data_IF_523877691215
#
_entry.id   IF_523877691215
#
_cell.length_a   1.000
_cell.length_b   1.000
_cell.length_c   1.000
_cell.angle_alpha   90.00
_cell.angle_beta   90.00
_cell.angle_gamma   90.00
#
_symmetry.space_group_name_H-M   'P 1'
#
loop_
_entity.id
_entity.type
_entity.pdbx_description
1 polymer ?
#
# COMPACT_ATOMS: atom_id res chain seq x y z
N UNK A 1 -6.59 -26.92 1.37
CA UNK A 1 -6.73 -25.50 1.12
C UNK A 1 -7.73 -25.02 1.73
N UNK A 2 -9.21 -25.91 2.07
CA UNK A 2 -10.09 -25.12 3.02
C UNK A 2 -9.78 -25.08 4.55
N UNK A 3 -9.02 -25.62 5.07
CA UNK A 3 -8.92 -25.65 6.45
C UNK A 3 -7.73 -24.29 6.21
N UNK A 4 -6.75 -24.03 5.47
CA UNK A 4 -5.56 -22.79 5.18
C UNK A 4 -6.61 -21.41 5.18
N UNK A 5 -7.49 -21.81 4.41
CA UNK A 5 -8.32 -20.68 3.99
C UNK A 5 -9.30 -19.98 4.93
N UNK A 6 -9.82 -21.27 6.34
CA UNK A 6 -10.36 -21.22 7.44
C UNK A 6 -9.78 -20.38 8.04
N UNK A 7 -8.82 -20.71 8.52
CA UNK A 7 -7.40 -20.20 9.47
C UNK A 7 -7.04 -18.96 9.48
N UNK A 8 -6.76 -18.34 8.16
CA UNK A 8 -6.39 -17.34 7.75
C UNK A 8 -8.18 -16.48 7.72
N UNK A 9 -8.98 -16.90 7.26
CA UNK A 9 -10.04 -15.73 7.80
C UNK A 9 -10.15 -15.76 9.17
N UNK A 10 -10.33 -16.39 10.24
CA UNK A 10 -10.50 -16.97 11.49
C UNK A 10 -9.27 -15.91 11.99
N UNK A 11 -8.00 -15.63 11.74
CA UNK A 11 -7.16 -14.80 12.58
C UNK A 11 -7.56 -13.46 12.01
N UNK A 12 -7.99 -12.89 10.55
CA UNK A 12 -8.79 -11.51 9.95
C UNK A 12 -9.52 -11.06 10.96
N UNK A 13 -10.51 -11.82 11.70
CA UNK A 13 -11.46 -11.18 12.47
C UNK A 13 -11.15 -10.94 14.11
N UNK A 14 -10.23 -11.10 15.08
CA UNK A 14 -9.93 -10.71 15.68
C UNK A 14 -8.76 -9.06 15.45
N UNK A 15 -8.04 -9.60 13.94
CA UNK A 15 -6.96 -8.24 13.62
C UNK A 15 -8.32 -7.60 13.59
N UNK A 16 -9.36 -7.73 12.42
CA UNK A 16 -9.98 -6.12 12.45
C UNK A 16 -10.91 -5.75 13.42
N UNK A 17 -11.31 -6.72 14.23
CA UNK A 17 -11.95 -6.15 15.31
C UNK A 17 -10.73 -5.36 16.22
N UNK A 18 -9.47 -5.87 16.61
CA UNK A 18 -8.15 -4.91 17.24
C UNK A 18 -8.51 -3.55 16.25
N UNK A 19 -8.84 -3.37 15.48
CA UNK A 19 -8.76 -2.30 14.59
C UNK A 19 -9.69 -1.22 14.83
N UNK A 20 -11.02 -2.17 15.04
CA UNK A 20 -12.20 -1.75 15.38
C UNK A 20 -11.97 -0.71 16.51
N UNK A 21 -11.24 -1.39 17.50
CA UNK A 21 -11.24 -0.58 18.95
C UNK A 21 -10.08 0.13 19.17
N UNK A 22 -9.28 -0.17 18.50
CA UNK A 22 -8.01 1.50 18.39
C UNK A 22 -9.18 2.56 17.21
N UNK A 23 -9.52 2.41 16.40
CA UNK A 23 -10.23 3.25 15.21
C UNK A 23 -11.25 3.99 17.05
N UNK A 24 -11.77 3.19 17.61
CA UNK A 24 -12.99 3.74 18.25
C UNK A 24 -11.99 4.40 19.43
N UNK A 25 -11.20 3.99 19.97
CA UNK A 25 -10.25 4.97 20.80
C UNK A 25 -9.62 5.98 20.37
N UNK A 26 -9.42 6.16 19.02
CA UNK A 26 -8.67 7.11 18.55
C UNK A 26 -9.72 8.62 19.16
N UNK A 27 -11.10 8.67 18.88
CA UNK A 27 -11.75 9.69 19.29
C UNK A 27 -11.58 10.18 21.00
N UNK A 28 -11.05 9.20 22.10
CA UNK A 28 -11.37 9.83 23.28
C UNK A 28 -9.56 9.65 23.45
N UNK A 29 -8.66 9.50 22.37
CA UNK A 29 -7.36 10.16 22.71
C UNK A 29 -7.03 11.69 22.30
N UNK A 30 -8.02 12.18 21.33
CA UNK A 30 -8.00 13.44 21.02
C UNK A 30 -8.48 14.43 21.77
N UNK A 31 -7.85 15.53 21.99
CA UNK A 31 -8.16 16.51 23.32
C UNK A 31 -9.36 17.47 22.63
N UNK A 32 -10.22 17.19 23.53
CA UNK A 32 -11.76 18.37 22.62
C UNK A 32 -13.12 17.99 22.77
N UNK A 33 -14.11 18.68 22.35
CA UNK A 33 -15.34 17.80 22.77
C UNK A 33 -15.40 17.69 21.30
N UNK A 34 -16.25 16.24 20.71
CA UNK A 34 -16.11 16.21 18.96
C UNK A 34 -17.77 17.12 18.80
N UNK A 35 -18.60 17.58 19.78
CA UNK A 35 -19.13 18.40 19.39
C UNK A 35 -18.95 20.11 19.14
N UNK A 36 -17.73 20.13 19.92
CA UNK A 36 -17.37 21.73 19.93
C UNK A 36 -16.51 21.64 18.84
N UNK A 37 -15.91 20.56 18.48
CA UNK A 37 -15.06 20.42 17.14
C UNK A 37 -15.98 20.76 15.48
N UNK A 38 -17.17 19.94 15.90
CA UNK A 38 -18.16 20.11 14.68
C UNK A 38 -18.47 21.75 14.13
N UNK A 39 -19.48 22.46 15.69
CA UNK A 39 -20.13 23.58 15.49
C UNK A 39 -18.91 25.13 15.58
N UNK A 40 -18.09 24.60 16.31
CA UNK A 40 -17.29 25.93 16.44
C UNK A 40 -17.61 26.82 17.78
N UNK A 41 -16.96 27.90 18.33
CA UNK A 41 -17.70 28.57 19.40
C UNK A 41 -18.71 29.18 19.37
N UNK A 42 -19.21 29.20 18.43
CA UNK A 42 -20.54 30.19 18.01
C UNK A 42 -21.97 29.37 18.18
N UNK A 43 -22.14 28.33 18.53
CA UNK A 43 -23.08 27.56 18.31
C UNK A 43 -24.38 27.97 20.22
N UNK A 44 -25.47 27.77 19.76
CA UNK A 44 -26.59 28.00 20.84
C UNK A 44 -26.55 26.55 21.66
N UNK A 45 -27.05 26.53 22.79
CA UNK A 45 -26.65 25.45 24.06
C UNK A 45 -27.66 24.63 23.67
N UNK A 46 -28.54 25.03 23.03
CA UNK A 46 -29.85 23.57 22.27
C UNK A 46 -29.34 22.86 21.30
N UNK A 47 -28.56 23.58 19.84
CA UNK A 47 -28.04 22.87 19.00
C UNK A 47 -26.90 21.87 19.64
N UNK A 48 -26.23 22.30 20.97
CA UNK A 48 -24.79 21.63 21.52
C UNK A 48 -25.81 20.46 21.93
N UNK A 49 -26.71 20.72 23.29
CA UNK A 49 -27.59 19.53 23.07
C UNK A 49 -28.22 18.35 22.75
N UNK A 50 -28.82 18.56 21.53
CA UNK A 50 -29.50 18.40 20.52
C UNK A 50 -28.44 17.32 19.64
N UNK A 51 -27.08 18.14 19.16
CA UNK A 51 -26.02 17.16 18.67
C UNK A 51 -25.63 16.24 19.61
N UNK A 52 -25.37 16.28 20.71
CA UNK A 52 -24.82 15.46 21.62
C UNK A 52 -25.69 14.26 22.04
N UNK A 53 -27.04 14.33 22.08
CA UNK A 53 -27.80 13.20 22.02
C UNK A 53 -27.84 12.61 20.30
N UNK A 54 -28.22 13.33 19.55
CA UNK A 54 -27.98 12.33 18.48
C UNK A 54 -26.47 11.43 18.49
N UNK A 55 -25.35 12.38 18.49
CA UNK A 55 -24.11 11.57 18.89
C UNK A 55 -23.70 10.67 19.81
N UNK A 56 -24.77 10.95 20.46
CA UNK A 56 -24.54 9.60 21.63
C UNK A 56 -23.47 10.05 22.34
N UNK A 57 -22.78 11.45 22.86
CA UNK A 57 -22.07 11.39 23.41
C UNK A 57 -21.58 11.33 25.10
N UNK A 58 -22.81 11.31 25.91
CA UNK A 58 -23.15 10.94 27.24
C UNK A 58 -23.08 9.56 27.20
N UNK A 59 -23.64 8.82 26.54
CA UNK A 59 -23.52 7.47 26.40
C UNK A 59 -22.40 6.28 26.98
N UNK A 60 -22.81 5.50 28.22
CA UNK A 60 -21.38 4.75 28.42
C UNK A 60 -20.88 3.98 27.36
N UNK A 61 -19.38 4.10 27.44
CA UNK A 61 -18.23 3.66 26.18
C UNK A 61 -18.62 2.04 25.86
N UNK A 62 -19.38 1.23 26.60
CA UNK A 62 -19.96 0.39 26.27
C UNK A 62 -20.84 0.20 24.71
N UNK A 63 -21.95 1.16 25.28
CA UNK A 63 -23.00 1.26 24.54
C UNK A 63 -22.97 2.26 23.47
N UNK A 64 -21.54 2.97 23.34
CA UNK A 64 -20.85 3.94 22.06
C UNK A 64 -20.69 3.05 21.14
N UNK A 65 -19.26 2.46 22.09
CA UNK A 65 -18.58 0.91 20.92
C UNK A 65 -19.56 0.48 20.37
N UNK A 66 -20.79 -0.18 20.71
CA UNK A 66 -21.80 -1.29 19.99
C UNK A 66 -22.63 -0.61 19.14
N UNK A 67 -23.24 1.28 19.30
CA UNK A 67 -23.68 2.02 18.01
C UNK A 67 -22.46 1.71 16.94
N UNK A 68 -21.07 2.52 17.28
CA UNK A 68 -20.42 2.41 16.25
C UNK A 68 -19.94 1.30 15.77
N UNK A 69 -19.73 -0.06 16.20
CA UNK A 69 -19.93 -1.28 15.25
C UNK A 69 -21.22 -1.50 14.67
N UNK A 70 -22.13 -1.61 15.27
CA UNK A 70 -23.47 -1.75 14.16
C UNK A 70 -23.48 -0.70 13.11
N UNK A 71 -22.79 0.84 13.17
CA UNK A 71 -23.13 1.44 12.42
C UNK A 71 -21.70 1.07 11.05
N UNK A 72 -20.58 0.56 11.20
CA UNK A 72 -19.11 0.12 10.81
C UNK A 72 -20.15 -1.19 9.86
N UNK A 73 -21.15 -1.99 10.22
CA UNK A 73 -21.18 -3.06 9.83
C UNK A 73 -22.36 -2.66 8.71
N UNK A 74 -22.74 -1.58 8.72
CA UNK A 74 -23.50 -1.19 7.40
C UNK A 74 -23.39 -0.83 6.49
N UNK A 75 -21.76 -0.35 6.48
CA UNK A 75 -20.94 0.58 5.75
C UNK A 75 -21.22 2.09 6.16
N UNK A 76 -21.64 2.51 7.09
CA UNK A 76 -21.61 3.69 7.33
C UNK A 76 -20.77 4.26 8.36
N UNK A 77 -19.81 4.89 7.90
CA UNK A 77 -18.59 5.37 8.20
C UNK A 77 -18.59 6.82 9.39
N UNK A 78 -19.78 7.24 8.91
CA UNK A 78 -20.15 8.82 9.84
C UNK A 78 -19.93 9.69 8.30
N UNK A 79 -19.57 10.82 8.91
CA UNK A 79 -19.66 12.17 8.24
C UNK A 79 -18.31 13.24 9.16
N UNK A 80 -17.50 13.67 7.61
CA UNK A 80 -16.52 15.00 8.25
C UNK A 80 -17.35 15.66 9.31
N UNK A 81 -16.16 16.40 9.72
CA UNK A 81 -17.00 17.74 10.89
C UNK A 81 -16.44 18.86 9.89
N UNK A 82 -15.59 18.84 8.97
CA UNK A 82 -15.21 19.97 8.10
C UNK A 82 -16.40 20.04 6.87
N UNK A 83 -16.56 18.80 6.12
CA UNK A 83 -17.04 19.24 5.16
C UNK A 83 -18.45 18.83 4.89
N UNK A 84 -18.93 17.83 6.21
CA UNK A 84 -20.47 17.34 6.00
C UNK A 84 -20.81 16.45 5.01
N UNK A 85 -19.96 16.08 4.33
CA UNK A 85 -19.59 14.93 3.52
C UNK A 85 -19.84 13.52 4.41
N UNK A 86 -20.62 12.49 3.99
CA UNK A 86 -20.25 11.06 3.70
C UNK A 86 -18.63 10.74 3.85
N UNK A 87 -18.30 10.20 4.62
CA UNK A 87 -17.00 9.24 4.87
C UNK A 87 -16.46 8.57 3.70
N UNK A 88 -17.50 7.32 3.47
CA UNK A 88 -17.68 6.10 2.64
C UNK A 88 -17.36 6.80 1.23
N UNK A 89 -18.05 8.01 1.23
CA UNK A 89 -18.61 8.72 -0.42
C UNK A 89 -17.19 9.41 -1.01
N UNK A 90 -16.18 10.28 0.00
CA UNK A 90 -14.90 10.54 -0.22
C UNK A 90 -13.84 9.13 0.01
N UNK A 91 -13.99 8.25 0.52
CA UNK A 91 -13.05 7.09 0.37
C UNK A 91 -13.20 6.47 -1.44
N UNK A 92 -14.86 6.15 -1.72
CA UNK A 92 -14.70 5.64 -2.75
C UNK A 92 -14.33 6.41 -4.09
N UNK A 93 -14.57 7.88 -3.61
CA UNK A 93 -13.75 8.46 -4.74
C UNK A 93 -12.47 8.63 -5.19
N UNK A 94 -12.06 8.54 -3.87
CA UNK A 94 -10.07 8.38 -3.81
C UNK A 94 -9.47 7.51 -3.90
N UNK A 95 -10.44 6.33 -3.37
CA UNK A 95 -9.33 5.17 -3.51
C UNK A 95 -9.00 4.67 -4.73
N UNK A 96 -9.73 4.85 -5.51
CA UNK A 96 -9.31 4.41 -7.35
C UNK A 96 -8.40 4.95 -7.64
N UNK A 97 -7.92 6.27 -6.87
CA UNK A 97 -6.73 7.21 -7.46
C UNK A 97 -5.10 6.36 -6.92
N UNK A 98 -5.72 5.91 -5.42
CA UNK A 98 -4.93 5.60 -4.51
C UNK A 98 -4.12 4.30 -5.03
N UNK A 99 -5.45 3.10 -5.62
CA UNK A 99 -4.98 2.15 -6.18
C UNK A 99 -4.02 1.93 -7.74
N UNK A 100 -4.81 3.44 -8.05
CA UNK A 100 -4.14 3.67 -9.67
C UNK A 100 -2.69 4.31 -9.63
N UNK A 101 -1.82 4.45 -8.55
CA UNK A 101 -0.77 4.69 -7.93
C UNK A 101 0.10 3.82 -7.21
N UNK A 102 -1.13 2.79 -6.76
CA UNK A 102 0.14 1.52 -6.60
C UNK A 102 -0.19 0.77 -7.38
N UNK A 103 -0.51 0.56 -8.47
CA UNK A 103 -0.70 -0.25 -9.36
C UNK A 103 0.73 0.03 -10.30
N UNK A 104 0.35 1.07 -10.37
CA UNK A 104 1.53 1.46 -11.82
C UNK A 104 2.93 1.82 -10.94
N UNK A 105 3.14 1.49 -9.77
CA UNK A 105 4.39 1.51 -8.94
C UNK A 105 4.37 0.12 -8.82
N UNK A 106 3.72 -0.92 -8.31
CA UNK A 106 3.73 -2.27 -8.35
C UNK A 106 4.15 -2.55 -10.31
N UNK A 107 3.62 -1.97 -11.08
CA UNK A 107 4.13 -2.41 -12.26
C UNK A 107 5.51 -2.39 -12.95
N UNK A 108 5.73 -0.81 -12.68
CA UNK A 108 7.42 -0.43 -13.03
C UNK A 108 8.08 -1.05 -11.90
N UNK A 109 7.80 -1.64 -10.62
CA UNK A 109 9.03 -2.63 -9.82
C UNK A 109 8.92 -3.57 -10.27
N UNK A 110 7.90 -4.09 -10.56
CA UNK A 110 7.87 -5.70 -11.13
C UNK A 110 8.68 -5.40 -12.57
N UNK A 111 8.41 -4.93 -13.14
CA UNK A 111 8.94 -4.68 -14.83
C UNK A 111 10.67 -4.13 -14.86
N UNK A 112 10.70 -3.53 -13.57
CA UNK A 112 12.26 -2.85 -14.28
C UNK A 112 13.31 -4.14 -12.93
N UNK A 113 12.39 -3.75 -11.88
CA UNK A 113 13.19 -5.10 -11.22
C UNK A 113 13.54 -6.39 -11.36
N UNK A 114 12.87 -6.61 -11.58
CA UNK A 114 12.81 -8.53 -12.32
C UNK A 114 13.67 -7.85 -13.26
N UNK A 115 13.29 -7.53 -14.45
CA UNK A 115 14.59 -7.72 -15.70
C UNK A 115 15.79 -7.40 -15.22
N UNK A 116 16.19 -6.00 -14.25
CA UNK A 116 17.31 -5.85 -13.88
C UNK A 116 18.05 -6.52 -12.92
N UNK A 117 17.10 -7.53 -12.00
CA UNK A 117 18.03 -9.00 -11.38
C UNK A 117 18.03 -10.09 -12.02
N UNK A 118 17.48 -10.18 -13.18
CA UNK A 118 17.79 -11.33 -14.32
C UNK A 118 18.75 -11.17 -15.21
N UNK A 119 19.15 -9.50 -15.85
CA UNK A 119 20.06 -9.30 -16.40
C UNK A 119 21.43 -9.51 -15.55
N UNK A 120 21.27 -9.00 -14.00
CA UNK A 120 22.56 -9.05 -13.29
C UNK A 120 23.03 -10.48 -12.93
N UNK A 121 22.03 -11.62 -12.88
CA UNK A 121 22.38 -12.85 -12.83
C UNK A 121 23.14 -13.51 -13.62
N UNK A 122 23.11 -13.38 -15.03
CA UNK A 122 23.52 -13.45 -16.70
C UNK A 122 25.08 -13.14 -16.54
N UNK A 123 24.63 -11.98 -15.90
CA UNK A 123 26.69 -12.03 -15.89
C UNK A 123 26.78 -11.19 -14.90
N UNK A 124 27.57 -12.10 -13.80
CA UNK A 124 27.78 -11.74 -12.25
C UNK A 124 28.94 -11.10 -12.24
N UNK A 125 29.01 -9.67 -11.72
CA UNK A 125 30.33 -8.77 -11.78
C UNK A 125 30.63 -8.15 -12.70
N UNK A 126 29.59 -8.08 -13.93
CA UNK A 126 29.25 -7.24 -14.86
C UNK A 126 28.92 -6.10 -15.06
N UNK A 127 29.27 -4.84 -15.94
CA UNK A 127 28.56 -3.93 -15.90
C UNK A 127 27.02 -3.37 -15.02
N UNK A 128 25.95 -4.18 -15.93
CA UNK A 128 24.74 -4.36 -15.12
C UNK A 128 24.75 -4.61 -13.84
N UNK A 129 25.64 -5.78 -13.87
CA UNK A 129 25.60 -5.95 -12.24
C UNK A 129 24.94 -5.16 -11.02
N UNK A 130 27.45 -4.58 -11.26
CA UNK A 130 27.11 -3.51 -10.60
C UNK A 130 26.20 -2.34 -11.08
N UNK A 131 25.90 -1.82 -11.75
CA UNK A 131 24.91 -1.10 -11.88
C UNK A 131 23.40 -0.91 -11.12
N UNK A 132 23.06 -2.22 -11.27
CA UNK A 132 22.08 -2.85 -10.59
C UNK A 132 22.17 -2.97 -9.17
N UNK A 133 22.90 -3.26 -8.69
CA UNK A 133 23.66 -3.09 -7.22
C UNK A 133 23.64 -1.96 -6.92
N UNK A 134 24.45 -0.85 -7.56
CA UNK A 134 24.51 0.54 -7.34
C UNK A 134 22.88 1.18 -6.76
N UNK A 135 22.62 0.88 -7.88
CA UNK A 135 20.98 1.34 -7.59
C UNK A 135 19.97 1.11 -6.59
N UNK A 136 20.55 -0.07 -6.73
CA UNK A 136 19.40 -0.92 -5.24
C UNK A 136 20.21 -0.31 -4.00
N UNK A 137 21.44 -0.36 -4.00
CA UNK A 137 21.82 0.55 -2.47
C UNK A 137 21.43 1.76 -2.35
N UNK A 138 21.08 2.48 -3.57
CA UNK A 138 21.02 3.65 -3.32
C UNK A 138 19.54 3.97 -3.33
N UNK A 139 18.19 3.31 -4.32
CA UNK A 139 16.98 2.71 -3.55
C UNK A 139 16.96 2.64 -2.42
N UNK A 140 17.67 1.85 -1.31
CA UNK A 140 17.11 1.53 0.08
C UNK A 140 17.83 2.60 1.07
N UNK A 141 18.44 3.29 0.60
CA UNK A 141 19.22 3.92 1.72
C UNK A 141 18.33 5.35 1.62
N UNK A 142 18.15 6.07 0.55
CA UNK A 142 17.04 6.73 0.30
C UNK A 142 15.97 7.23 1.32
N UNK A 143 15.58 8.08 1.75
CA UNK A 143 13.95 7.96 2.20
C UNK A 143 12.98 8.51 1.11
N UNK A 144 11.77 8.02 0.84
CA UNK A 144 11.15 8.20 -0.37
C UNK A 144 10.58 9.19 -0.44
N UNK A 145 10.48 10.04 0.33
CA UNK A 145 10.07 11.71 0.20
C UNK A 145 11.61 12.80 -0.28
N UNK A 146 12.73 12.36 -0.39
CA UNK A 146 13.86 12.78 -0.54
C UNK A 146 14.33 12.52 -2.34
N UNK A 147 13.73 11.30 -2.64
CA UNK A 147 13.51 10.58 -3.74
C UNK A 147 12.41 11.61 -4.86
N UNK A 148 11.39 11.36 -3.84
CA UNK A 148 10.04 12.55 -4.67
C UNK A 148 10.64 13.88 -5.24
N UNK A 149 11.08 14.58 -4.18
CA UNK A 149 11.76 15.59 -4.35
C UNK A 149 12.71 15.50 -5.39
N UNK A 150 13.89 14.84 -5.24
CA UNK A 150 15.50 14.92 -6.42
C UNK A 150 14.46 14.78 -8.16
N UNK A 151 13.65 14.23 -7.96
CA UNK A 151 12.67 13.79 -9.53
C UNK A 151 12.11 14.60 -9.80
N UNK A 152 11.44 15.18 -8.71
CA UNK A 152 10.21 16.47 -9.06
C UNK A 152 11.47 17.53 -9.53
N UNK A 153 12.89 17.79 -8.94
CA UNK A 153 13.92 18.77 -9.71
C UNK A 153 14.74 18.69 -10.38
N UNK A 154 14.64 17.49 -10.83
CA UNK A 154 15.27 16.99 -12.08
C UNK A 154 14.22 17.26 -13.27
N UNK A 155 13.50 16.35 -13.11
CA UNK A 155 12.46 16.29 -14.68
C UNK A 155 11.37 17.49 -14.39
N UNK A 156 11.13 17.49 -13.69
CA UNK A 156 9.80 18.72 -13.77
C UNK A 156 10.15 19.98 -13.75
N UNK A 157 11.53 20.13 -12.54
CA UNK A 157 12.04 21.98 -12.96
C UNK A 157 13.47 22.40 -13.96
N UNK A 158 13.94 21.10 -13.55
CA UNK A 158 15.31 21.40 -14.75
C UNK A 158 14.91 21.49 -16.07
N UNK A 159 14.99 19.76 -16.34
CA UNK A 159 14.34 19.29 -17.89
C UNK A 159 12.85 20.00 -18.56
N UNK A 160 12.17 19.93 -17.68
CA UNK A 160 10.62 20.19 -17.74
C UNK A 160 9.63 19.30 -18.58
N UNK A 161 10.14 18.43 -18.58
CA UNK A 161 9.63 17.09 -19.30
C UNK A 161 8.23 16.57 -18.46
N UNK A 162 8.45 16.14 -17.34
CA UNK A 162 7.08 15.99 -16.62
C UNK A 162 6.38 17.25 -15.54
N UNK A 163 5.36 16.68 -15.26
CA UNK A 163 4.53 18.28 -13.91
C UNK A 163 5.21 17.42 -13.18
N UNK A 164 5.15 18.79 -11.88
CA UNK A 164 5.72 18.80 -10.70
C UNK A 164 4.96 17.45 -9.84
N UNK A 165 3.94 17.99 -10.20
CA UNK A 165 2.46 17.70 -9.22
C UNK A 165 0.85 17.71 -9.35
N UNK A 166 0.05 17.04 -9.09
CA UNK A 166 -1.35 17.22 -9.68
C UNK A 166 -2.07 16.01 -10.24
N UNK A 167 -3.51 15.70 -10.64
CA UNK A 167 -3.80 14.58 -11.91
C UNK A 167 -4.50 14.94 -12.77
N UNK A 168 -4.30 13.92 -13.34
CA UNK A 168 -5.08 13.95 -14.75
C UNK A 168 -4.19 13.48 -15.68
N UNK A 169 -4.05 12.12 -16.52
CA UNK A 169 -3.59 11.83 -17.45
C UNK A 169 -1.86 10.67 -16.92
N UNK A 170 -1.35 10.12 -17.62
CA UNK A 170 -0.71 9.25 -17.44
C UNK A 170 0.98 10.44 -17.10
N UNK A 171 0.93 11.52 -17.52
CA UNK A 171 2.13 12.38 -17.21
C UNK A 171 2.36 12.48 -15.69
N UNK A 172 1.66 12.83 -15.03
CA UNK A 172 0.93 13.46 -13.51
C UNK A 172 1.70 11.86 -12.96
N UNK A 173 1.64 10.69 -13.48
CA UNK A 173 1.56 9.42 -12.57
C UNK A 173 2.95 9.06 -12.72
N UNK A 174 3.77 9.60 -13.37
CA UNK A 174 5.69 9.20 -13.86
C UNK A 174 6.00 9.27 -13.00
N UNK A 175 6.09 10.53 -12.11
CA UNK A 175 6.93 10.80 -11.11
C UNK A 175 6.31 10.28 -10.14
N UNK A 176 5.20 10.12 -9.45
CA UNK A 176 4.56 9.97 -8.07
C UNK A 176 5.13 7.92 -8.42
N UNK A 177 4.97 7.43 -9.45
CA UNK A 177 4.48 5.86 -9.10
C UNK A 177 6.43 5.37 -9.25
N UNK A 178 7.27 6.48 -9.83
CA UNK A 178 8.87 6.07 -10.06
C UNK A 178 9.20 6.52 -8.67
N UNK A 179 8.99 7.29 -8.02
CA UNK A 179 9.10 7.34 -6.26
C UNK A 179 8.74 6.77 -5.26
N UNK A 180 7.35 5.80 -5.35
CA UNK A 180 6.60 5.11 -4.63
C UNK A 180 7.14 3.83 -4.74
N UNK A 181 7.69 3.64 -6.19
CA UNK A 181 8.28 1.40 -6.61
C UNK A 181 9.53 1.95 -7.12
N UNK A 182 10.45 3.03 -6.23
CA UNK A 182 12.13 2.99 -6.54
C UNK A 182 12.33 2.23 -5.65
N UNK A 183 11.94 2.18 -3.95
CA UNK A 183 12.69 0.99 -3.00
C UNK A 183 12.28 -0.19 -3.23
N UNK A 184 11.31 -0.61 -4.04
CA UNK A 184 10.60 -2.18 -4.22
C UNK A 184 11.37 -2.67 -5.49
N UNK A 185 11.58 -1.44 -6.61
CA UNK A 185 12.40 -1.61 -7.70
C UNK A 185 13.98 -2.44 -7.07
N UNK A 186 14.36 -1.55 -6.82
CA UNK A 186 16.07 -2.30 -5.73
C UNK A 186 15.78 -3.57 -5.01
N UNK A 187 14.94 -3.66 -4.23
CA UNK A 187 14.57 -4.56 -3.43
C UNK A 187 14.57 -6.09 -4.48
N UNK A 188 13.80 -5.66 -5.46
CA UNK A 188 13.37 -7.09 -6.38
C UNK A 188 14.55 -7.35 -7.17
N UNK A 189 15.22 -6.22 -7.83
CA UNK A 189 15.91 -6.29 -8.49
C UNK A 189 17.52 -7.37 -7.56
N UNK A 190 17.74 -7.00 -6.66
CA UNK A 190 18.54 -7.86 -5.46
C UNK A 190 18.04 -9.27 -5.25
N UNK A 191 16.96 -9.37 -4.67
CA UNK A 191 16.06 -10.80 -4.51
C UNK A 191 16.18 -11.42 -5.97
N UNK A 192 15.65 -10.88 -6.61
CA UNK A 192 15.83 -12.02 -8.55
C UNK A 192 16.71 -12.25 -8.73
N UNK A 193 18.23 -11.40 -9.05
CA UNK A 193 19.33 -11.80 -9.05
C UNK A 193 19.53 -12.79 -7.92
N UNK A 194 19.74 -12.94 -6.58
CA UNK A 194 20.13 -13.89 -6.16
C UNK A 194 18.94 -15.16 -6.12
N UNK A 195 18.13 -15.57 -6.53
CA UNK A 195 17.23 -16.50 -6.67
C UNK A 195 17.08 -17.07 -8.15
N UNK A 196 17.81 -16.02 -9.47
CA UNK A 196 18.13 -16.34 -10.15
C UNK A 196 19.53 -17.18 -9.98
N UNK A 197 20.24 -16.73 -9.40
CA UNK A 197 21.77 -17.52 -9.58
C UNK A 197 21.88 -19.11 -9.08
N UNK A 198 20.95 -19.42 -7.63
CA UNK A 198 20.46 -20.31 -7.37
C UNK A 198 19.92 -20.96 -8.51
N UNK A 199 19.05 -20.65 -8.96
CA UNK A 199 18.20 -21.51 -10.04
C UNK A 199 18.82 -21.85 -11.37
N UNK A 200 19.70 -21.38 -11.88
CA UNK A 200 20.87 -21.12 -12.65
C UNK A 200 22.10 -22.02 -12.54
N UNK A 201 22.32 -22.48 -11.09
CA UNK A 201 23.45 -23.40 -10.24
C UNK A 201 22.50 -25.00 -10.43
N UNK A 202 21.41 -25.17 -10.20
CA UNK A 202 20.26 -25.95 -9.99
C UNK A 202 20.59 -26.95 -10.92
N UNK A 203 20.43 -28.47 -10.77
CA UNK A 203 20.21 -29.55 -11.90
C UNK A 203 19.32 -29.49 -12.44
N UNK A 204 18.26 -29.19 -12.64
CA UNK A 204 17.37 -29.03 -14.09
C UNK A 204 17.67 -28.14 -15.03
N UNK A 205 18.72 -27.06 -14.61
CA UNK A 205 19.11 -26.33 -15.55
C UNK A 205 20.55 -27.04 -16.10
N UNK A 206 21.16 -27.59 -15.31
CA UNK A 206 22.46 -28.50 -16.45
C UNK A 206 21.51 -29.64 -16.67
N UNK A 207 20.48 -30.03 -16.99
CA UNK A 207 19.78 -31.01 -17.78
C UNK A 207 19.46 -30.25 -18.85
N UNK A 208 18.53 -28.88 -18.73
CA UNK A 208 18.37 -28.68 -19.77
C UNK A 208 19.24 -27.89 -21.02
N UNK A 209 20.38 -27.74 -20.35
CA UNK A 209 21.43 -27.37 -21.38
C UNK A 209 22.26 -28.17 -21.94
N UNK A 210 22.27 -29.63 -21.15
CA UNK A 210 22.39 -30.92 -21.64
C UNK A 210 21.23 -31.82 -23.09
N UNK A 211 20.48 -31.17 -22.85
CA UNK A 211 19.24 -31.05 -23.97
C UNK A 211 19.44 -30.38 -25.04
N UNK A 212 20.53 -29.91 -25.03
CA UNK A 212 20.50 -28.99 -26.61
C UNK A 212 19.46 -27.22 -26.02
N UNK A 213 19.17 -27.13 -25.35
CA UNK A 213 18.40 -25.96 -25.16
C UNK A 213 19.36 -24.28 -25.36
N UNK A 214 18.69 -23.55 -25.94
CA UNK A 214 19.53 -22.07 -25.89
C UNK A 214 19.80 -21.72 -24.62
N UNK A 215 20.25 -20.65 -24.47
CA UNK A 215 20.46 -20.34 -22.78
C UNK A 215 19.39 -18.83 -22.56
N UNK A 216 18.61 -18.42 -23.39
CA UNK A 216 17.47 -17.57 -23.56
C UNK A 216 15.91 -18.39 -22.97
N UNK A 217 16.10 -19.38 -23.49
CA UNK A 217 15.04 -20.55 -22.98
C UNK A 217 15.42 -21.22 -21.73
N UNK A 218 16.63 -21.44 -21.35
CA UNK A 218 16.96 -21.79 -19.92
C UNK A 218 16.87 -20.98 -18.88
N UNK A 219 17.27 -19.16 -19.58
CA UNK A 219 16.71 -18.61 -18.60
C UNK A 219 15.57 -17.84 -18.11
N UNK A 220 14.74 -18.15 -19.18
CA UNK A 220 13.28 -17.13 -18.92
C UNK A 220 12.22 -18.18 -18.45
N UNK A 221 12.87 -19.58 -19.33
CA UNK A 221 11.44 -20.33 -19.36
C UNK A 221 11.70 -21.76 -18.16
N UNK A 222 13.11 -21.81 -17.84
CA UNK A 222 13.93 -22.67 -16.47
C UNK A 222 13.74 -22.26 -15.27
N UNK A 223 14.58 -20.86 -15.40
CA UNK A 223 15.53 -20.83 -13.94
C UNK A 223 14.26 -19.58 -13.42
N UNK A 224 13.80 -18.52 -14.09
CA UNK A 224 12.83 -17.62 -13.92
C UNK A 224 11.96 -17.84 -13.41
N UNK A 225 11.20 -18.78 -13.73
CA UNK A 225 9.93 -19.50 -13.43
C UNK A 225 10.32 -19.84 -12.13
N UNK A 226 10.81 -20.75 -11.73
CA UNK A 226 11.27 -21.24 -10.06
C UNK A 226 11.86 -20.07 -9.19
N UNK A 227 13.00 -18.89 -9.78
CA UNK A 227 13.25 -17.99 -8.96
C UNK A 227 12.03 -17.04 -9.17
N UNK A 228 11.20 -16.45 -9.18
CA UNK A 228 9.56 -15.97 -9.16
C UNK A 228 8.76 -16.38 -7.86
N UNK A 229 9.43 -17.69 -7.60
CA UNK A 229 8.32 -17.91 -6.23
C UNK A 229 8.35 -16.79 -5.25
N UNK A 230 9.63 -16.77 -4.95
CA UNK A 230 9.79 -15.81 -4.01
C UNK A 230 9.54 -14.08 -4.06
N UNK A 231 9.65 -14.26 -5.69
CA UNK A 231 9.59 -12.55 -5.45
C UNK A 231 7.96 -12.57 -5.79
N UNK A 232 7.10 -13.26 -6.32
CA UNK A 232 5.41 -13.04 -5.84
C UNK A 232 5.42 -12.68 -4.19
N UNK A 233 5.71 -13.62 -3.60
CA UNK A 233 5.33 -13.35 -2.43
C UNK A 233 5.62 -11.52 -1.79
N UNK A 234 6.90 -11.45 -2.29
CA UNK A 234 6.97 -10.07 -1.75
C UNK A 234 6.42 -8.47 -2.77
N UNK A 235 6.26 -9.13 -3.62
CA UNK A 235 5.02 -8.02 -4.91
C UNK A 235 3.69 -7.96 -4.09
N UNK A 236 3.28 -9.21 -3.42
CA UNK A 236 2.30 -9.23 -2.85
C UNK A 236 2.02 -7.89 -1.47
N UNK A 237 3.09 -8.60 -0.69
CA UNK A 237 3.23 -7.54 0.41
C UNK A 237 3.58 -6.17 0.75
N UNK A 238 4.71 -5.84 -0.64
CA UNK A 238 4.76 -4.58 -1.41
C UNK A 238 3.17 -3.74 -1.68
N UNK A 239 2.81 -4.27 -2.42
CA UNK A 239 1.05 -4.08 -2.95
C UNK A 239 0.32 -3.71 -1.36
N UNK A 240 0.27 -4.38 -0.73
CA UNK A 240 -0.89 -4.16 0.39
C UNK A 240 0.53 -3.04 1.28
N UNK A 241 1.49 -2.83 1.47
CA UNK A 241 2.07 -1.61 1.63
C UNK A 241 1.60 -0.06 0.79
N UNK A 242 1.85 -0.38 -0.23
CA UNK A 242 1.59 0.81 -1.08
C UNK A 242 0.49 0.89 -0.81
N UNK A 243 -1.16 0.57 -0.89
CA UNK A 243 -1.90 1.04 -0.44
C UNK A 243 -2.45 1.62 0.34
N UNK A 244 -1.82 0.96 1.87
CA UNK A 244 -1.68 1.62 3.29
C UNK A 244 -0.56 3.00 2.90
N UNK A 245 0.41 3.13 2.71
CA UNK A 245 1.73 3.59 2.96
C UNK A 245 2.16 4.74 1.90
N UNK A 246 1.09 5.44 0.53
CA UNK A 246 1.30 6.05 -0.30
C UNK A 246 1.38 7.32 0.02
N UNK A 247 0.89 7.88 1.48
CA UNK A 247 0.67 8.92 2.19
C UNK A 247 1.67 10.04 1.66
N UNK A 248 2.73 9.86 1.97
CA UNK A 248 3.53 10.47 1.55
C UNK A 248 4.30 11.35 0.01
N UNK A 249 4.27 9.98 -0.51
CA UNK A 249 4.24 10.54 -2.45
C UNK A 249 3.10 10.96 -2.28
N UNK A 250 1.58 10.53 -2.23
CA UNK A 250 0.22 11.29 -2.46
C UNK A 250 0.12 12.86 -1.83
N UNK A 251 1.27 13.02 -1.02
CA UNK A 251 1.20 14.55 -0.53
C UNK A 251 2.44 15.49 -0.79
N UNK A 252 3.36 14.74 -1.44
CA UNK A 252 4.40 15.37 -2.33
C UNK A 252 4.15 16.02 -3.69
N UNK A 253 2.89 15.09 -4.49
CA UNK A 253 3.16 15.45 -5.58
C UNK A 253 0.91 15.43 -5.23
N UNK A 254 0.94 15.74 -5.19
CA UNK A 254 -0.40 16.06 -4.79
C UNK A 254 -1.86 15.51 -5.36
N UNK A 255 -1.23 14.08 -4.99
CA UNK A 255 -2.28 12.76 -6.14
C UNK A 255 -3.28 13.30 -4.75
N UNK A 256 -4.87 12.99 -5.34
CA UNK A 256 -5.99 12.91 -4.49
C UNK A 256 -6.56 11.44 -4.33
N UNK A 257 -5.80 11.00 -3.44
CA UNK A 257 -5.70 9.20 -2.77
C UNK A 257 -6.33 9.44 -1.48
N UNK A 258 -6.33 8.69 -1.17
CA UNK A 258 -6.71 8.25 0.28
C UNK A 258 -5.46 8.90 1.35
N UNK A 259 -4.52 8.87 1.46
CA UNK A 259 -3.38 9.18 2.08
C UNK A 259 -3.21 10.31 2.04
N UNK A 260 -3.35 10.90 1.07
CA UNK A 260 -3.38 12.84 1.24
C UNK A 260 -4.83 12.49 1.77
N UNK A 261 -5.51 12.07 1.97
CA UNK A 261 -7.05 12.91 2.33
C UNK A 261 -6.58 12.46 4.05
N UNK A 262 -6.33 11.72 4.41
CA UNK A 262 -5.97 11.10 6.15
C UNK A 262 -4.98 12.39 6.26
N UNK A 263 -4.34 12.58 5.74
CA UNK A 263 -3.15 13.54 6.16
C UNK A 263 -3.72 15.51 6.19
N UNK A 264 -5.29 15.33 5.40
CA UNK A 264 -5.84 16.46 5.43
C UNK A 264 -6.74 16.89 6.70
N UNK A 265 -7.22 15.43 6.72
CA UNK A 265 -8.02 15.10 7.96
C UNK A 265 -7.25 15.25 9.40
N UNK A 266 -5.96 14.83 9.66
CA UNK A 266 -5.47 15.20 10.66
C UNK A 266 -4.67 16.39 10.59
N UNK A 267 -4.90 17.11 9.78
CA UNK A 267 -4.29 18.69 9.97
C UNK A 267 -5.50 19.52 10.29
N UNK A 268 -6.38 19.13 10.35
CA UNK A 268 -7.73 19.56 10.16
C UNK A 268 -8.85 19.39 11.62
N UNK A 269 -7.93 18.04 12.49
CA UNK A 269 -8.66 17.50 13.29
C UNK A 269 -9.79 16.87 13.18
N UNK A 270 -10.08 16.43 11.69
CA UNK A 270 -11.64 15.74 11.08
C UNK A 270 -11.61 14.56 11.72
N UNK A 271 -12.12 13.91 13.31
CA UNK A 271 -12.08 12.66 13.85
C UNK A 271 -12.43 11.82 13.47
N UNK A 272 -13.54 11.72 12.84
CA UNK A 272 -14.44 10.65 12.07
C UNK A 272 -14.08 10.80 10.60
N UNK A 273 -12.94 11.46 9.93
CA UNK A 273 -12.45 11.10 8.57
C UNK A 273 -11.04 10.58 8.64
N UNK A 274 -10.79 10.86 9.75
CA UNK A 274 -9.51 9.85 10.08
C UNK A 274 -9.73 8.40 10.81
N UNK A 275 -10.91 8.23 11.51
CA UNK A 275 -11.43 7.18 11.83
C UNK A 275 -11.73 6.40 10.65
N UNK A 276 -12.66 6.41 10.18
CA UNK A 276 -13.16 5.73 8.75
C UNK A 276 -12.02 5.96 7.93
N UNK A 277 -10.83 6.26 7.23
CA UNK A 277 -10.39 6.09 6.67
C UNK A 277 -9.18 5.48 7.34
N UNK A 278 -9.02 5.16 8.41
CA UNK A 278 -7.90 4.30 9.02
C UNK A 278 -8.44 2.58 8.99
N UNK A 279 -10.01 2.48 9.69
CA UNK A 279 -10.69 1.38 9.63
C UNK A 279 -11.00 0.80 8.26
N UNK A 280 -11.24 1.97 6.86
CA UNK A 280 -10.99 1.62 5.64
C UNK A 280 -9.51 0.72 5.07
N UNK A 281 -8.74 1.60 5.30
CA UNK A 281 -6.93 1.04 4.90
C UNK A 281 -7.05 -0.31 5.34
N UNK A 282 -6.58 -0.32 6.81
CA UNK A 282 -7.25 -1.47 7.68
C UNK A 282 -7.53 -2.46 6.96
N UNK A 283 -8.23 -2.46 6.81
CA UNK A 283 -9.16 -3.52 5.90
C UNK A 283 -9.22 -3.71 4.89
N UNK A 284 -8.47 -3.08 4.09
CA UNK A 284 -7.58 -3.26 2.60
C UNK A 284 -6.45 -4.05 2.75
N UNK A 285 -6.01 -3.71 3.71
CA UNK A 285 -4.75 -3.89 4.11
C UNK A 285 -4.90 -5.61 4.22
N UNK A 286 -5.96 -5.96 5.40
CA UNK A 286 -6.12 -7.64 6.03
C UNK A 286 -6.49 -8.13 4.51
N UNK A 287 -7.51 -7.69 3.80
CA UNK A 287 -8.28 -8.05 2.28
C UNK A 287 -7.26 -8.68 1.66
N UNK A 288 -5.81 -7.51 1.52
CA UNK A 288 -5.11 -8.02 0.32
C UNK A 288 -3.74 -8.57 0.98
N UNK A 289 -3.59 -8.91 1.94
CA UNK A 289 -2.57 -9.68 2.71
C UNK A 289 -3.38 -11.26 2.32
N UNK A 290 -4.41 -11.97 2.75
CA UNK A 290 -5.41 -12.70 3.04
C UNK A 290 -5.34 -13.10 0.82
N UNK A 291 -5.23 -12.15 0.04
CA UNK A 291 -5.20 -12.26 -1.46
C UNK A 291 -3.55 -13.17 -1.18
N UNK A 292 -2.53 -11.87 -1.03
CA UNK A 292 -1.37 -12.54 -1.20
C UNK A 292 -0.94 -13.72 -0.64
N UNK A 293 -1.28 -14.01 0.44
CA UNK A 293 -1.10 -15.44 1.15
C UNK A 293 -2.19 -17.05 0.15
N UNK A 294 -2.88 -15.79 -0.32
CA UNK A 294 -3.65 -17.51 -1.39
C UNK A 294 -3.26 -17.67 -2.41
N UNK A 295 -2.49 -16.77 -3.50
CA UNK A 295 -1.84 -16.57 -4.46
C UNK A 295 -0.53 -17.24 -4.07
N UNK A 296 0.28 -17.15 -2.87
CA UNK A 296 1.46 -18.36 -2.32
C UNK A 296 1.64 -19.32 -2.57
N UNK A 297 -0.02 -20.08 -1.66
CA UNK A 297 -0.56 -20.70 -0.85
C UNK A 297 -0.71 -22.01 -2.63
N UNK A 298 -0.90 -20.94 -3.95
CA UNK A 298 -1.38 -21.96 -5.42
C UNK A 298 -0.02 -21.81 -6.06
N UNK A 299 0.95 -20.73 -5.72
CA UNK A 299 2.39 -20.69 -6.30
C UNK A 299 3.45 -21.84 -5.84
N UNK A 300 3.42 -22.08 -4.54
CA UNK A 300 3.80 -23.12 -3.85
C UNK A 300 3.16 -24.16 -2.86
N UNK A 301 2.93 -25.29 -3.66
CA UNK A 301 1.90 -26.46 -3.24
C UNK A 301 2.57 -26.86 -1.46
N UNK A 302 4.01 -26.61 -1.23
CA UNK A 302 4.78 -26.60 -0.04
C UNK A 302 3.87 -26.24 0.90
N UNK A 303 3.17 -25.18 1.14
CA UNK A 303 2.99 -24.11 2.16
C UNK A 303 1.51 -24.52 2.76
N UNK A 304 0.83 -25.91 1.62
CA UNK A 304 -0.69 -26.21 2.02
C UNK A 304 -0.40 -27.29 2.92
N UNK A 305 0.32 -27.73 3.49
CA UNK A 305 1.08 -28.59 4.68
C UNK A 305 1.52 -28.00 6.38
N UNK A 306 1.55 -26.74 6.40
CA UNK A 306 1.98 -25.95 7.61
C UNK A 306 0.39 -25.26 8.31
#
# INVERSE_FOLDING_TARGET
MSGFIARRLLLAVPTLFGVLVVAFLLLYVAPGDPVEAMIGERADSATIARLRAELHVDDPLPQRFAHYVSRVAVGDLGRSYITDRPIAQDIRERFPKTLQLAGAAMLLASCVGITLGVLSARHPGGLVDRFALGLAYLGISFPVYYVGLLLILLFAVTLKWLPPSGYGGLRFLVLPALTLGMRSIAFLARMTRSAMLDALNADFVRTARAKGLGEWIVTTRHALRNALIPVITVLGLDFGAYLTGSILTETIFSWPGIGRYVVNAISRRDLPAIQGSVLFLSTVFVVVNLITDLAYAKADPRVRFQ
#
